data_IF_142137835478
#
_entry.id   IF_142137835478
#
_cell.length_a   1.000
_cell.length_b   1.000
_cell.length_c   1.000
_cell.angle_alpha   90.00
_cell.angle_beta   90.00
_cell.angle_gamma   90.00
#
_symmetry.space_group_name_H-M   'P 1'
#
loop_
_entity.id
_entity.type
_entity.pdbx_description
1 polymer ?
#
# COMPACT_ATOMS: atom_id res chain seq x y z
N UNK A 1 -49.64 -19.69 -21.67
CA UNK A 1 -49.59 -19.66 -23.03
C UNK A 1 -48.46 -18.60 -23.59
N UNK A 2 -47.19 -18.65 -24.07
CA UNK A 2 -46.76 -17.08 -24.12
C UNK A 2 -46.53 -17.20 -26.19
N UNK A 3 -46.77 -16.46 -26.55
CA UNK A 3 -47.24 -16.20 -28.27
C UNK A 3 -46.48 -15.00 -28.76
N UNK A 4 -45.61 -15.37 -29.93
CA UNK A 4 -45.34 -14.67 -31.29
C UNK A 4 -46.25 -14.01 -32.30
N UNK A 5 -45.72 -12.49 -31.79
CA UNK A 5 -46.52 -11.45 -32.87
C UNK A 5 -45.48 -11.05 -33.44
N UNK A 6 -45.55 -10.74 -34.98
CA UNK A 6 -45.23 -10.27 -35.59
C UNK A 6 -45.63 -8.72 -36.21
N UNK A 7 -44.68 -7.23 -35.93
CA UNK A 7 -45.34 -6.10 -36.48
C UNK A 7 -45.20 -5.87 -37.99
N UNK A 8 -46.11 -4.94 -38.72
CA UNK A 8 -45.53 -4.79 -39.98
C UNK A 8 -43.83 -3.83 -39.94
N UNK A 9 -43.16 -4.28 -40.26
CA UNK A 9 -41.38 -4.03 -40.37
C UNK A 9 -40.40 -4.57 -39.73
N UNK A 10 -41.04 -5.90 -39.66
CA UNK A 10 -40.56 -7.07 -38.93
C UNK A 10 -39.67 -7.10 -38.02
N UNK A 11 -40.52 -6.05 -36.57
CA UNK A 11 -40.43 -5.91 -34.94
C UNK A 11 -41.31 -6.97 -34.74
N UNK A 12 -40.44 -7.90 -33.76
CA UNK A 12 -41.42 -9.06 -32.63
C UNK A 12 -41.69 -8.73 -31.70
N UNK A 13 -42.48 -9.36 -30.95
CA UNK A 13 -42.48 -9.29 -29.73
C UNK A 13 -43.41 -10.60 -28.91
N UNK A 14 -43.21 -10.70 -27.71
CA UNK A 14 -43.76 -12.40 -27.11
C UNK A 14 -44.94 -11.42 -25.97
N UNK A 15 -45.94 -11.98 -26.32
CA UNK A 15 -47.06 -11.67 -25.36
C UNK A 15 -47.52 -12.96 -24.30
N UNK A 16 -47.96 -12.63 -23.54
CA UNK A 16 -48.24 -13.50 -22.17
C UNK A 16 -49.09 -13.18 -21.43
N UNK A 17 -49.67 -13.82 -20.58
CA UNK A 17 -50.73 -12.93 -19.56
C UNK A 17 -50.01 -13.81 -18.13
N UNK A 18 -49.52 -12.78 -16.92
CA UNK A 18 -49.02 -13.10 -15.93
C UNK A 18 -49.75 -13.44 -14.88
N UNK A 19 -49.94 -13.86 -13.54
CA UNK A 19 -50.15 -14.36 -12.50
C UNK A 19 -51.49 -13.87 -12.44
N UNK A 20 -51.50 -12.34 -12.40
CA UNK A 20 -52.44 -11.41 -11.84
C UNK A 20 -53.22 -11.67 -13.32
N UNK A 21 -53.69 -12.19 -14.21
CA UNK A 21 -54.52 -12.14 -15.35
C UNK A 21 -54.27 -10.83 -16.35
N UNK A 22 -53.04 -10.39 -16.17
CA UNK A 22 -52.28 -8.76 -17.14
C UNK A 22 -51.98 -9.20 -18.17
N UNK A 23 -51.96 -8.98 -19.37
CA UNK A 23 -51.60 -9.05 -20.33
C UNK A 23 -49.92 -8.59 -20.19
N UNK A 24 -48.89 -8.76 -20.42
CA UNK A 24 -47.94 -8.23 -20.60
C UNK A 24 -46.98 -8.74 -22.17
N UNK A 25 -45.85 -7.62 -22.75
CA UNK A 25 -45.63 -7.70 -23.95
C UNK A 25 -44.10 -7.42 -23.77
N UNK A 26 -43.42 -8.23 -24.28
CA UNK A 26 -42.19 -8.31 -24.41
C UNK A 26 -41.17 -8.05 -25.71
N UNK A 27 -41.07 -6.64 -25.97
CA UNK A 27 -40.61 -6.28 -27.49
C UNK A 27 -39.26 -6.81 -27.56
N UNK A 28 -38.90 -7.63 -28.82
CA UNK A 28 -37.47 -8.29 -29.47
C UNK A 28 -37.03 -7.30 -30.11
N UNK A 29 -37.69 -6.54 -31.35
CA UNK A 29 -36.85 -5.79 -32.20
C UNK A 29 -36.98 -6.52 -33.56
N UNK A 30 -36.25 -6.35 -34.12
CA UNK A 30 -36.08 -6.97 -35.18
C UNK A 30 -34.89 -8.45 -34.83
N UNK A 31 -35.07 -9.66 -34.72
CA UNK A 31 -34.48 -10.81 -34.79
C UNK A 31 -35.29 -11.69 -35.62
N UNK A 32 -34.74 -13.04 -35.81
CA UNK A 32 -35.49 -14.44 -37.20
C UNK A 32 -36.12 -14.63 -35.71
N UNK A 33 -37.19 -15.45 -36.81
CA UNK A 33 -37.86 -16.00 -36.13
C UNK A 33 -37.45 -17.34 -34.99
N UNK A 34 -36.66 -18.17 -35.71
CA UNK A 34 -35.60 -19.35 -34.78
C UNK A 34 -35.56 -18.71 -33.03
N UNK A 35 -34.95 -17.70 -33.38
CA UNK A 35 -34.38 -16.84 -31.87
C UNK A 35 -35.48 -16.51 -31.58
N UNK A 36 -36.33 -15.87 -32.16
CA UNK A 36 -37.98 -15.54 -31.14
C UNK A 36 -38.30 -16.60 -30.68
N UNK A 37 -38.56 -17.80 -31.18
CA UNK A 37 -38.79 -19.03 -31.02
C UNK A 37 -38.48 -19.31 -29.71
N UNK A 38 -37.16 -19.58 -29.53
CA UNK A 38 -36.13 -19.72 -28.53
C UNK A 38 -36.08 -19.11 -27.61
N UNK A 39 -36.64 -17.88 -27.30
CA UNK A 39 -36.38 -16.69 -26.46
C UNK A 39 -38.00 -17.01 -25.23
N UNK A 40 -39.34 -17.00 -26.35
CA UNK A 40 -40.64 -17.65 -26.09
C UNK A 40 -40.58 -18.95 -25.36
N UNK A 41 -39.79 -19.98 -25.53
CA UNK A 41 -39.44 -21.04 -24.81
C UNK A 41 -39.18 -21.00 -23.59
N UNK A 42 -38.16 -19.53 -23.22
CA UNK A 42 -37.51 -19.72 -22.36
C UNK A 42 -38.54 -18.36 -21.05
N UNK A 43 -39.19 -17.87 -21.77
CA UNK A 43 -40.22 -16.80 -21.54
C UNK A 43 -41.38 -17.92 -20.83
N UNK A 44 -42.01 -19.25 -21.61
CA UNK A 44 -43.13 -19.97 -20.78
C UNK A 44 -42.21 -20.82 -19.75
N UNK A 45 -41.20 -21.25 -19.83
CA UNK A 45 -40.20 -22.11 -18.10
C UNK A 45 -40.36 -21.08 -17.50
N UNK A 46 -40.28 -19.60 -17.69
CA UNK A 46 -39.95 -18.38 -16.19
C UNK A 46 -41.10 -18.39 -15.93
N UNK A 47 -42.37 -18.54 -16.82
CA UNK A 47 -44.05 -17.72 -16.41
C UNK A 47 -44.39 -19.24 -15.67
N UNK A 48 -44.01 -20.48 -15.86
CA UNK A 48 -44.25 -21.75 -15.48
C UNK A 48 -44.05 -21.78 -14.06
N UNK A 49 -42.60 -21.62 -14.29
CA UNK A 49 -41.76 -21.57 -12.49
C UNK A 49 -42.18 -21.15 -11.61
N UNK A 50 -42.75 -19.28 -12.39
CA UNK A 50 -43.18 -18.80 -11.33
C UNK A 50 -44.76 -18.91 -10.86
N UNK A 51 -45.62 -19.30 -11.95
CA UNK A 51 -46.94 -19.70 -11.64
C UNK A 51 -46.98 -21.24 -10.31
N UNK A 52 -46.02 -22.24 -10.30
CA UNK A 52 -46.06 -23.22 -9.80
C UNK A 52 -45.29 -23.08 -8.93
N UNK A 53 -44.46 -22.17 -8.35
CA UNK A 53 -43.36 -22.15 -7.35
C UNK A 53 -42.28 -22.78 -7.66
N UNK A 54 -42.37 -23.67 -8.62
CA UNK A 54 -40.91 -24.45 -9.10
C UNK A 54 -39.78 -23.80 -9.21
N UNK A 55 -38.24 -24.83 -9.46
CA UNK A 55 -37.40 -23.97 -9.58
C UNK A 55 -37.36 -23.94 -10.98
N UNK A 56 -36.53 -22.50 -11.66
CA UNK A 56 -36.07 -22.30 -12.74
C UNK A 56 -35.44 -23.45 -13.57
N UNK A 57 -36.11 -24.27 -14.63
CA UNK A 57 -35.09 -25.10 -15.10
C UNK A 57 -33.69 -24.99 -15.40
N UNK A 58 -33.13 -26.16 -15.34
CA UNK A 58 -31.71 -26.15 -15.56
C UNK A 58 -31.20 -25.15 -17.09
N UNK A 59 -31.80 -25.61 -18.37
CA UNK A 59 -31.61 -25.14 -19.24
C UNK A 59 -31.79 -23.31 -19.69
N UNK A 60 -33.12 -23.32 -18.63
CA UNK A 60 -33.82 -21.58 -18.78
C UNK A 60 -32.88 -21.02 -17.69
N UNK A 61 -31.94 -21.79 -17.08
CA UNK A 61 -30.95 -21.05 -16.01
C UNK A 61 -29.70 -20.38 -16.58
N UNK A 62 -29.30 -21.49 -17.42
CA UNK A 62 -28.07 -21.10 -17.81
C UNK A 62 -28.01 -20.03 -18.68
N UNK A 63 -29.42 -19.88 -19.79
CA UNK A 63 -29.88 -19.25 -20.81
C UNK A 63 -29.80 -17.97 -20.59
N UNK A 64 -30.64 -17.66 -18.87
CA UNK A 64 -30.57 -16.60 -18.33
C UNK A 64 -29.57 -15.85 -17.96
N UNK A 65 -28.20 -16.68 -17.46
CA UNK A 65 -27.15 -16.08 -17.00
C UNK A 65 -26.11 -15.90 -18.50
N UNK A 66 -26.52 -16.62 -19.47
CA UNK A 66 -25.90 -15.86 -20.67
C UNK A 66 -26.72 -14.78 -21.40
N UNK A 67 -28.08 -14.22 -21.17
CA UNK A 67 -28.79 -13.16 -21.63
C UNK A 67 -28.10 -11.34 -21.55
N UNK A 68 -28.08 -11.34 -22.90
CA UNK A 68 -27.73 -9.86 -22.64
C UNK A 68 -28.51 -8.68 -21.94
N UNK A 69 -27.98 -7.81 -21.23
CA UNK A 69 -28.25 -7.03 -20.58
C UNK A 69 -30.26 -6.32 -20.96
N UNK A 70 -30.02 -5.82 -22.07
CA UNK A 70 -31.30 -5.27 -22.45
C UNK A 70 -32.39 -6.14 -22.46
N UNK A 71 -32.05 -7.77 -23.07
CA UNK A 71 -32.97 -8.33 -22.85
C UNK A 71 -33.65 -8.91 -21.47
N UNK A 72 -32.75 -9.18 -20.44
CA UNK A 72 -32.96 -9.37 -18.90
C UNK A 72 -33.75 -8.13 -18.46
N UNK A 73 -33.63 -6.68 -18.89
CA UNK A 73 -34.43 -6.02 -18.39
C UNK A 73 -35.59 -5.26 -18.67
N UNK A 74 -35.70 -6.05 -19.71
CA UNK A 74 -36.85 -5.98 -20.54
C UNK A 74 -37.72 -7.65 -19.42
N UNK A 75 -37.55 -8.22 -19.41
CA UNK A 75 -37.77 -9.55 -18.51
C UNK A 75 -37.89 -9.15 -16.75
N UNK A 76 -37.41 -8.61 -16.50
CA UNK A 76 -37.68 -7.84 -15.03
C UNK A 76 -38.72 -7.16 -15.05
N UNK A 77 -38.47 -6.23 -16.31
CA UNK A 77 -40.17 -5.29 -16.45
C UNK A 77 -41.15 -6.01 -16.39
N UNK A 78 -40.93 -7.13 -17.34
CA UNK A 78 -42.53 -7.18 -17.09
C UNK A 78 -42.63 -8.97 -15.71
N UNK A 79 -41.65 -8.32 -14.84
CA UNK A 79 -42.01 -9.49 -13.37
C UNK A 79 -41.16 -11.23 -14.14
N UNK A 80 -41.17 -11.50 -14.96
CA UNK A 80 -40.63 -12.58 -14.81
C UNK A 80 -39.28 -12.73 -14.18
N UNK A 81 -38.04 -11.92 -14.31
CA UNK A 81 -37.23 -12.34 -13.13
C UNK A 81 -37.23 -11.12 -12.46
N UNK A 82 -36.40 -11.39 -11.13
CA UNK A 82 -35.65 -10.43 -10.11
C UNK A 82 -35.70 -8.97 -11.19
N UNK A 83 -35.88 -7.68 -10.91
CA UNK A 83 -34.77 -6.62 -11.40
C UNK A 83 -33.99 -6.75 -10.59
N UNK A 84 -32.93 -6.62 -11.33
CA UNK A 84 -31.13 -6.11 -11.36
C UNK A 84 -31.39 -5.14 -10.07
N UNK A 85 -31.47 -5.33 -8.81
CA UNK A 85 -31.00 -4.10 -7.50
C UNK A 85 -30.36 -3.03 -8.17
N UNK A 86 -30.96 -1.87 -8.47
CA UNK A 86 -30.61 -0.55 -9.10
C UNK A 86 -30.07 0.18 -7.80
N UNK A 87 -28.63 -0.30 -7.72
CA UNK A 87 -27.77 0.18 -6.75
C UNK A 87 -27.13 1.30 -6.94
N UNK A 88 -27.40 2.34 -6.10
CA UNK A 88 -27.14 3.88 -6.76
C UNK A 88 -25.59 4.06 -5.99
N UNK A 89 -24.83 5.08 -6.87
CA UNK A 89 -23.64 5.00 -6.40
C UNK A 89 -23.38 5.48 -5.09
N UNK A 90 -24.15 6.39 -4.41
CA UNK A 90 -23.96 7.64 -3.50
C UNK A 90 -24.43 6.48 -2.73
N UNK A 91 -25.43 5.39 -2.59
CA UNK A 91 -25.98 4.21 -1.51
C UNK A 91 -24.55 3.38 -1.45
N UNK A 92 -24.52 2.87 -2.87
CA UNK A 92 -23.36 1.95 -2.63
C UNK A 92 -21.89 2.53 -1.65
N UNK A 93 -21.22 3.46 -2.16
CA UNK A 93 -20.56 4.38 -0.97
C UNK A 93 -20.67 4.21 0.18
N UNK A 94 -21.57 4.65 0.71
CA UNK A 94 -22.60 4.62 1.97
C UNK A 94 -22.09 3.33 2.39
N UNK A 95 -22.82 2.26 2.13
CA UNK A 95 -22.63 1.11 2.26
C UNK A 95 -21.52 0.09 2.37
N UNK A 96 -20.33 0.78 1.76
CA UNK A 96 -19.32 0.04 1.23
C UNK A 96 -18.78 0.46 2.38
N UNK A 97 -18.89 2.10 3.00
CA UNK A 97 -17.52 2.40 4.30
C UNK A 97 -18.30 2.12 5.60
N UNK A 98 -19.90 1.77 5.79
CA UNK A 98 -20.37 1.04 6.57
C UNK A 98 -20.21 -0.37 7.24
N UNK A 99 -19.98 -1.19 6.11
CA UNK A 99 -19.69 -2.53 5.90
C UNK A 99 -17.97 -3.05 6.38
N UNK A 100 -17.50 -1.89 6.39
CA UNK A 100 -15.77 -2.29 6.64
C UNK A 100 -15.13 -1.57 8.43
N UNK A 101 -15.90 -2.51 9.31
CA UNK A 101 -15.48 -2.34 10.55
C UNK A 101 -14.20 -2.60 10.69
N UNK A 102 -13.53 -4.08 9.82
CA UNK A 102 -12.50 -3.94 9.98
C UNK A 102 -11.02 -2.66 9.53
N UNK A 103 -11.81 -1.72 9.29
CA UNK A 103 -11.05 -0.61 9.03
C UNK A 103 -10.96 0.81 10.09
N UNK A 104 -9.25 1.21 10.48
CA UNK A 104 -9.04 1.90 11.60
C UNK A 104 -9.94 3.31 10.83
N UNK A 105 -10.68 4.51 11.87
CA UNK A 105 -11.55 5.26 11.48
C UNK A 105 -10.49 5.86 10.62
N UNK A 106 -9.29 6.68 10.90
CA UNK A 106 -8.52 7.36 10.01
C UNK A 106 -8.42 7.13 8.68
N UNK A 107 -8.78 5.64 8.31
CA UNK A 107 -8.28 5.62 6.90
C UNK A 107 -10.05 5.88 6.24
N UNK A 108 -10.83 5.33 7.10
CA UNK A 108 -12.83 5.69 6.91
C UNK A 108 -12.58 7.12 6.38
N UNK A 109 -12.06 8.19 7.08
CA UNK A 109 -11.86 9.42 7.14
C UNK A 109 -11.05 10.00 5.38
N UNK A 110 -10.19 9.33 5.20
CA UNK A 110 -9.13 9.44 3.87
C UNK A 110 -10.24 8.84 2.75
N UNK A 111 -11.26 8.13 2.77
CA UNK A 111 -11.89 7.54 1.92
C UNK A 111 -12.82 8.05 1.66
N UNK A 112 -13.77 8.94 2.81
CA UNK A 112 -14.45 10.30 2.63
C UNK A 112 -14.14 11.26 1.49
N UNK A 113 -12.82 11.65 0.52
CA UNK A 113 -12.36 12.53 0.04
C UNK A 113 -12.75 11.86 -1.31
N UNK A 114 -12.25 10.28 -1.38
CA UNK A 114 -12.78 10.21 -2.41
C UNK A 114 -14.25 9.69 -3.33
N UNK A 115 -14.69 9.20 -2.27
CA UNK A 115 -16.20 9.63 -2.55
C UNK A 115 -16.78 10.39 -2.83
N UNK A 116 -16.50 11.86 -2.07
CA UNK A 116 -17.25 12.96 -2.42
C UNK A 116 -16.76 13.27 -3.52
N UNK A 117 -15.41 12.89 -4.31
CA UNK A 117 -15.40 13.37 -5.79
C UNK A 117 -16.05 12.77 -6.42
N UNK A 118 -16.22 11.36 -6.39
CA UNK A 118 -17.06 10.31 -7.37
C UNK A 118 -18.56 10.64 -7.21
N UNK A 119 -19.27 11.50 -6.22
CA UNK A 119 -20.57 12.00 -6.03
C UNK A 119 -21.12 13.17 -6.69
N UNK A 120 -20.09 14.03 -6.46
CA UNK A 120 -19.58 15.62 -7.24
C UNK A 120 -19.26 15.22 -8.68
N UNK A 121 -18.63 14.21 -9.45
CA UNK A 121 -18.27 14.31 -10.41
C UNK A 121 -19.64 13.02 -11.51
N UNK A 122 -19.91 12.32 -10.82
CA UNK A 122 -21.27 11.29 -11.40
C UNK A 122 -22.56 11.83 -10.57
N UNK A 123 -22.72 12.21 -9.99
CA UNK A 123 -24.24 12.61 -8.89
C UNK A 123 -24.24 11.45 -7.99
N UNK A 124 -24.82 11.47 -6.70
CA UNK A 124 -25.08 10.30 -5.63
C UNK A 124 -26.08 9.69 -6.55
N UNK A 125 -27.07 10.00 -7.78
CA UNK A 125 -28.19 9.21 -8.02
C UNK A 125 -28.36 8.41 -8.90
N UNK A 126 -26.55 8.34 -9.40
CA UNK A 126 -25.70 7.80 -10.98
C UNK A 126 -26.40 6.33 -10.72
N UNK A 127 -27.01 5.38 -11.23
CA UNK A 127 -27.20 4.36 -11.42
C UNK A 127 -25.45 3.72 -11.24
N UNK A 128 -24.95 2.62 -11.03
CA UNK A 128 -23.66 2.18 -10.45
C UNK A 128 -23.74 1.21 -12.22
N UNK A 129 -24.66 0.86 -12.71
CA UNK A 129 -24.24 0.04 -14.24
C UNK A 129 -24.18 1.16 -15.20
N UNK A 130 -24.56 1.93 -14.64
CA UNK A 130 -24.70 3.16 -16.09
C UNK A 130 -23.15 3.55 -16.57
N UNK A 131 -22.17 3.84 -15.05
CA UNK A 131 -20.94 4.03 -15.33
C UNK A 131 -20.38 3.26 -15.90
N UNK A 132 -19.55 3.84 -17.12
CA UNK A 132 -18.80 3.23 -18.32
C UNK A 132 -17.00 3.32 -18.00
N UNK A 133 -16.32 2.07 -18.96
CA UNK A 133 -14.72 2.79 -19.14
C UNK A 133 -14.81 4.17 -19.43
N UNK A 134 -15.43 4.57 -20.39
CA UNK A 134 -15.18 5.64 -20.82
C UNK A 134 -15.59 7.37 -19.61
N UNK A 135 -15.95 6.74 -18.89
CA UNK A 135 -16.35 8.26 -17.54
C UNK A 135 -14.95 7.48 -16.66
N UNK A 136 -14.82 6.53 -16.71
CA UNK A 136 -13.28 6.61 -15.82
C UNK A 136 -12.40 7.50 -16.24
N UNK A 137 -12.28 7.84 -17.51
CA UNK A 137 -11.49 8.53 -17.96
C UNK A 137 -11.85 10.25 -17.81
N UNK A 138 -12.84 10.18 -18.27
CA UNK A 138 -13.25 11.38 -17.99
C UNK A 138 -13.46 12.10 -16.74
N UNK A 139 -13.82 11.21 -15.64
CA UNK A 139 -13.33 11.04 -13.99
C UNK A 139 -11.78 11.82 -13.72
N UNK A 140 -10.56 10.84 -14.06
CA UNK A 140 -9.51 11.34 -14.27
C UNK A 140 -9.14 12.85 -14.96
N UNK A 141 -9.70 12.77 -15.95
CA UNK A 141 -9.15 14.49 -16.66
C UNK A 141 -10.10 15.42 -15.99
N UNK A 142 -11.76 15.26 -15.08
CA UNK A 142 -11.75 16.46 -14.19
C UNK A 142 -10.96 16.58 -12.67
N UNK A 143 -10.47 15.55 -12.26
CA UNK A 143 -9.74 15.39 -11.11
C UNK A 143 -8.04 16.38 -11.56
N UNK A 144 -7.67 16.42 -12.99
CA UNK A 144 -6.37 17.16 -12.88
C UNK A 144 -6.58 18.40 -13.39
N UNK A 145 -8.43 18.93 -13.88
CA UNK A 145 -8.51 19.96 -13.66
C UNK A 145 -8.42 21.04 -12.04
N UNK A 146 -8.97 20.14 -11.38
CA UNK A 146 -9.16 20.49 -10.24
C UNK A 146 -7.66 21.11 -9.27
N UNK A 147 -6.87 20.92 -10.53
CA UNK A 147 -5.40 21.48 -10.06
C UNK A 147 -4.70 20.57 -8.93
N UNK A 148 -4.88 19.28 -8.71
CA UNK A 148 -4.53 18.86 -7.24
C UNK A 148 -3.32 17.85 -8.22
N UNK A 149 -2.09 17.71 -6.99
CA UNK A 149 -1.02 16.89 -7.12
C UNK A 149 -1.22 15.93 -7.70
N UNK A 150 0.11 15.27 -9.00
CA UNK A 150 -0.37 14.11 -9.55
C UNK A 150 -0.69 12.83 -8.58
N UNK A 151 0.08 12.84 -7.78
CA UNK A 151 0.11 12.21 -6.19
C UNK A 151 -1.37 11.56 -5.31
N UNK A 152 -2.10 12.84 -5.39
CA UNK A 152 -3.55 12.92 -5.08
C UNK A 152 -4.70 12.28 -6.27
N UNK A 153 -4.25 12.91 -7.23
CA UNK A 153 -5.08 12.14 -8.41
C UNK A 153 -4.96 10.55 -8.23
N UNK A 154 -3.33 10.21 -8.59
CA UNK A 154 -3.40 8.82 -8.49
C UNK A 154 -3.86 8.23 -7.20
N UNK A 155 -4.02 8.56 -6.27
CA UNK A 155 -4.41 8.01 -4.89
C UNK A 155 -5.99 7.83 -4.93
N UNK A 156 -6.17 8.98 -5.50
CA UNK A 156 -8.08 9.04 -5.73
C UNK A 156 -8.41 8.64 -6.59
N UNK A 157 -7.93 7.85 -7.80
CA UNK A 157 -8.45 7.14 -8.91
C UNK A 157 -8.03 5.46 -8.41
N UNK A 158 -6.52 5.33 -7.97
CA UNK A 158 -6.80 3.81 -6.68
C UNK A 158 -7.24 3.55 -6.32
N UNK A 159 -8.30 4.64 -5.53
CA UNK A 159 -9.69 4.52 -4.21
C UNK A 159 -10.96 3.80 -5.19
N UNK A 160 -11.14 4.59 -5.75
CA UNK A 160 -12.26 5.18 -7.24
C UNK A 160 -12.06 3.18 -7.47
N UNK A 161 -10.98 2.37 -8.02
CA UNK A 161 -10.97 1.79 -8.53
C UNK A 161 -10.98 0.45 -7.47
N UNK A 162 -11.06 0.63 -6.41
CA UNK A 162 -10.89 -0.43 -5.48
C UNK A 162 -12.02 -0.35 -4.78
N UNK A 163 -12.95 1.07 -5.26
CA UNK A 163 -14.50 0.66 -4.50
C UNK A 163 -15.33 -0.13 -5.54
N UNK A 164 -15.21 0.15 -6.77
CA UNK A 164 -16.11 -0.22 -8.15
C UNK A 164 -15.18 -2.11 -8.68
N UNK A 165 -14.09 -2.35 -7.60
CA UNK A 165 -13.58 -3.89 -7.95
C UNK A 165 -14.67 -3.94 -6.42
N UNK A 166 -14.80 -3.73 -5.47
CA UNK A 166 -16.03 -4.55 -4.81
C UNK A 166 -17.44 -4.54 -5.43
N UNK A 167 -17.61 -3.34 -6.07
CA UNK A 167 -19.07 -3.82 -6.94
C UNK A 167 -19.52 -4.32 -7.77
N UNK A 168 -17.96 -4.59 -8.40
CA UNK A 168 -18.20 -6.02 -9.34
C UNK A 168 -17.97 -7.31 -8.55
N UNK A 169 -17.28 -7.55 -7.55
CA UNK A 169 -17.12 -8.45 -6.55
C UNK A 169 -18.66 -9.49 -6.34
N UNK A 170 -19.66 -8.24 -5.78
CA UNK A 170 -21.19 -8.26 -5.46
C UNK A 170 -21.64 -8.31 -6.48
N UNK A 171 -21.31 -8.52 -8.02
CA UNK A 171 -22.17 -8.48 -8.73
C UNK A 171 -23.30 -7.20 -9.30
N UNK A 172 -22.90 -6.22 -8.50
CA UNK A 172 -23.31 -5.05 -9.04
C UNK A 172 -23.40 -4.58 -10.23
N UNK A 173 -22.48 -4.68 -10.59
CA UNK A 173 -21.80 -3.84 -11.87
C UNK A 173 -21.18 -5.18 -12.57
N UNK A 174 -20.94 -5.63 -13.83
CA UNK A 174 -20.78 -6.69 -14.67
C UNK A 174 -18.58 -6.40 -14.77
N UNK A 175 -18.11 -4.91 -14.97
CA UNK A 175 -16.81 -4.45 -15.05
C UNK A 175 -16.81 -3.03 -14.44
N UNK A 176 -15.43 -3.42 -14.17
CA UNK A 176 -14.80 -1.99 -13.35
C UNK A 176 -14.56 -1.01 -14.49
N UNK A 177 -14.83 0.36 -14.42
CA UNK A 177 -14.75 1.41 -15.09
C UNK A 177 -13.82 1.88 -15.64
N UNK A 178 -12.92 1.55 -13.84
CA UNK A 178 -11.58 1.86 -13.70
C UNK A 178 -10.50 1.57 -14.05
N UNK A 179 -10.75 0.14 -14.57
CA UNK A 179 -10.09 -1.00 -14.63
C UNK A 179 -8.85 -0.23 -15.64
N UNK A 180 -8.71 0.20 -16.60
CA UNK A 180 -8.02 0.84 -17.38
C UNK A 180 -7.53 1.85 -17.34
N UNK A 181 -8.25 2.67 -16.89
CA UNK A 181 -7.81 4.38 -16.61
C UNK A 181 -6.40 4.29 -16.10
N UNK A 182 -6.03 4.64 -16.55
CA UNK A 182 -4.00 4.99 -15.87
C UNK A 182 -3.57 5.98 -15.12
N UNK A 183 -2.90 5.23 -13.91
CA UNK A 183 -3.00 6.09 -12.98
C UNK A 183 -1.83 6.82 -12.87
N UNK A 184 -1.63 8.15 -12.99
CA UNK A 184 -0.41 9.00 -13.05
C UNK A 184 0.26 8.82 -11.96
N UNK A 185 2.12 8.69 -12.20
CA UNK A 185 3.00 8.14 -11.51
C UNK A 185 3.59 9.39 -10.21
N UNK A 186 3.43 9.43 -9.16
CA UNK A 186 4.18 10.37 -8.71
C UNK A 186 5.41 9.97 -8.85
N UNK A 187 6.07 11.44 -9.18
CA UNK A 187 7.71 11.50 -8.53
C UNK A 187 7.63 11.38 -7.18
N UNK A 188 8.61 10.42 -5.94
CA UNK A 188 9.28 10.56 -5.02
C UNK A 188 9.73 11.13 -4.54
N UNK A 189 11.20 11.13 -5.32
CA UNK A 189 12.33 11.63 -5.37
C UNK A 189 12.58 13.18 -5.23
N UNK A 190 11.44 13.62 -5.87
CA UNK A 190 11.68 15.12 -5.74
C UNK A 190 11.02 15.95 -4.32
N UNK A 191 10.90 14.97 -3.49
CA UNK A 191 10.54 15.37 -2.15
C UNK A 191 10.77 15.00 -1.15
N UNK A 192 12.20 14.47 -1.41
CA UNK A 192 13.88 13.36 -0.43
C UNK A 192 14.49 15.23 -0.30
N UNK A 193 14.81 14.72 0.81
CA UNK A 193 16.26 15.74 1.22
C UNK A 193 16.45 15.09 2.24
N UNK A 194 18.18 14.92 2.19
CA UNK A 194 18.82 14.69 3.00
C UNK A 194 19.11 15.67 4.31
N UNK A 195 18.86 15.77 5.50
CA UNK A 195 19.05 16.07 6.62
C UNK A 195 20.08 16.00 6.92
N UNK A 196 21.40 16.70 7.11
CA UNK A 196 22.04 16.48 7.77
C UNK A 196 22.66 16.79 9.28
N UNK A 197 23.82 16.39 9.85
CA UNK A 197 23.98 16.59 11.36
C UNK A 197 24.07 18.05 11.81
N UNK A 198 24.34 18.88 10.92
CA UNK A 198 24.58 20.40 11.33
C UNK A 198 22.99 20.92 11.14
N UNK A 199 22.41 20.28 10.01
CA UNK A 199 21.11 21.14 9.96
C UNK A 199 20.15 20.61 11.61
N UNK A 200 20.67 19.03 11.47
CA UNK A 200 19.87 18.78 12.61
C UNK A 200 20.34 19.39 13.98
N UNK A 201 21.36 19.89 14.50
CA UNK A 201 22.20 20.20 15.75
C UNK A 201 21.67 21.81 15.44
N UNK A 202 21.49 22.74 14.44
CA UNK A 202 20.65 23.80 14.74
C UNK A 202 19.06 24.19 14.98
N UNK A 203 18.39 22.73 14.81
CA UNK A 203 17.30 22.83 15.26
C UNK A 203 17.08 22.29 16.55
N UNK A 204 17.99 21.48 16.99
CA UNK A 204 18.15 20.98 18.76
C UNK A 204 18.27 22.34 19.47
N UNK A 205 19.26 23.35 19.05
CA UNK A 205 19.81 24.45 19.66
C UNK A 205 18.28 25.48 19.86
N UNK A 206 17.51 25.38 18.40
CA UNK A 206 16.69 26.16 18.55
C UNK A 206 15.33 25.77 19.03
N UNK A 207 15.28 24.74 19.64
CA UNK A 207 14.19 24.17 20.20
C UNK A 207 14.36 23.71 21.85
N UNK A 208 12.73 23.93 22.02
CA UNK A 208 12.62 23.64 23.83
C UNK A 208 13.15 22.40 24.33
N UNK A 209 13.26 21.82 24.93
CA UNK A 209 13.80 20.20 25.61
C UNK A 209 12.08 19.22 25.10
N UNK A 210 10.86 19.53 24.95
CA UNK A 210 9.75 18.70 24.32
C UNK A 210 10.39 18.41 23.38
N UNK A 211 10.83 19.74 22.28
CA UNK A 211 11.08 19.37 20.89
C UNK A 211 11.89 18.79 20.70
N UNK A 212 13.32 18.93 21.38
CA UNK A 212 14.28 18.09 21.26
C UNK A 212 14.28 16.70 21.04
N UNK A 213 13.11 16.54 22.33
CA UNK A 213 13.13 15.10 21.89
C UNK A 213 12.21 14.69 21.20
N UNK A 214 11.39 15.02 21.03
CA UNK A 214 10.73 14.94 19.24
C UNK A 214 11.20 14.68 17.86
N UNK A 215 12.07 15.49 18.38
CA UNK A 215 13.17 15.61 17.07
C UNK A 215 14.21 14.48 17.10
N UNK A 216 14.55 14.62 18.06
CA UNK A 216 15.43 13.70 17.87
C UNK A 216 14.95 11.70 18.43
N UNK A 217 14.04 11.63 18.77
CA UNK A 217 13.13 10.55 18.55
C UNK A 217 12.88 9.86 16.85
N UNK A 218 12.81 11.51 16.00
CA UNK A 218 12.05 10.97 14.52
C UNK A 218 13.52 11.28 13.85
N UNK A 219 14.46 11.62 14.33
CA UNK A 219 15.69 11.72 13.26
C UNK A 219 16.75 10.44 14.02
N UNK A 220 16.90 10.37 14.85
CA UNK A 220 17.80 9.92 15.55
C UNK A 220 17.62 7.90 15.59
N UNK A 221 16.09 8.03 16.36
CA UNK A 221 15.24 6.90 16.63
C UNK A 221 15.00 6.50 15.24
N UNK A 222 14.32 7.34 14.58
CA UNK A 222 13.77 7.06 12.94
C UNK A 222 12.49 6.67 13.25
N UNK A 223 11.59 7.42 14.63
CA UNK A 223 10.34 6.96 14.68
C UNK A 223 9.30 7.99 14.00
N UNK A 224 8.10 7.59 13.35
CA UNK A 224 6.94 7.90 12.67
C UNK A 224 6.40 8.75 13.54
N UNK A 225 6.49 10.07 13.57
CA UNK A 225 6.20 11.30 13.57
C UNK A 225 4.91 11.56 13.28
N UNK A 226 3.40 11.80 13.83
CA UNK A 226 3.28 12.02 15.43
C UNK A 226 3.02 11.04 16.37
N UNK A 227 2.27 9.36 15.29
CA UNK A 227 2.19 8.53 16.19
C UNK A 227 3.49 7.61 17.05
N UNK A 228 4.17 7.59 16.31
CA UNK A 228 5.04 6.72 17.51
C UNK A 228 6.07 7.16 18.30
N UNK A 229 5.73 8.89 18.17
CA UNK A 229 6.94 9.89 18.79
C UNK A 229 5.83 9.40 19.93
N UNK A 230 4.57 10.28 19.92
CA UNK A 230 3.49 10.63 20.66
C UNK A 230 2.62 9.28 22.07
N UNK A 231 3.55 7.89 21.18
CA UNK A 231 2.68 6.66 21.99
C UNK A 231 3.80 6.01 22.45
N UNK A 232 4.96 6.51 22.86
CA UNK A 232 6.08 6.13 23.35
C UNK A 232 5.82 6.08 24.93
N UNK A 233 5.67 5.38 25.33
CA UNK A 233 6.04 5.08 27.36
C UNK A 233 7.47 4.78 27.84
N UNK A 234 7.41 5.70 29.10
CA UNK A 234 8.78 5.41 29.79
C UNK A 234 9.06 3.82 30.11
N UNK A 235 8.61 2.86 29.99
CA UNK A 235 8.76 1.31 29.94
C UNK A 235 9.02 0.66 28.98
N UNK A 236 9.15 1.93 27.81
CA UNK A 236 9.64 1.01 26.51
C UNK A 236 10.93 1.37 25.87
N UNK A 237 11.49 1.61 26.91
CA UNK A 237 13.17 2.23 27.06
C UNK A 237 14.07 1.27 27.99
N UNK A 238 14.60 0.90 27.50
CA UNK A 238 15.37 -0.76 28.35
C UNK A 238 16.78 -0.38 28.18
N UNK A 239 17.29 0.72 29.18
CA UNK A 239 18.57 1.57 29.60
C UNK A 239 19.44 0.49 29.65
N UNK A 240 19.63 -0.41 30.38
CA UNK A 240 20.69 -1.48 30.51
C UNK A 240 21.08 -2.69 29.12
N UNK A 241 19.92 -2.76 28.76
CA UNK A 241 20.21 -4.08 27.05
C UNK A 241 20.24 -2.59 26.06
N UNK A 242 20.16 -1.30 26.15
CA UNK A 242 20.26 -0.50 25.36
C UNK A 242 19.60 -0.71 24.26
N UNK A 243 18.15 -0.45 24.41
CA UNK A 243 17.46 -1.35 23.82
C UNK A 243 15.74 -0.48 23.69
N UNK A 244 15.43 0.01 22.72
CA UNK A 244 13.80 0.46 22.59
C UNK A 244 12.61 -0.26 21.70
N UNK A 245 11.92 -0.76 22.50
CA UNK A 245 10.46 -1.15 22.03
C UNK A 245 9.68 -0.03 21.29
N UNK A 246 9.36 0.23 20.00
CA UNK A 246 8.63 1.08 19.46
C UNK A 246 6.96 0.43 18.84
N UNK A 247 6.21 0.94 20.47
CA UNK A 247 4.70 0.84 19.15
C UNK A 247 4.61 1.24 18.04
N UNK A 248 3.47 0.61 17.12
CA UNK A 248 3.38 0.71 15.85
C UNK A 248 2.02 0.90 15.48
N UNK A 249 1.51 2.41 16.21
CA UNK A 249 -0.35 2.21 15.73
C UNK A 249 -0.27 2.03 14.25
N UNK A 250 0.27 2.40 13.19
CA UNK A 250 0.06 1.91 12.40
C UNK A 250 -0.21 0.38 11.86
N UNK A 251 0.25 -0.39 11.86
CA UNK A 251 0.57 -1.33 11.87
C UNK A 251 0.44 -2.85 12.78
N UNK A 252 -0.16 -2.42 14.24
CA UNK A 252 -1.03 -3.27 15.04
C UNK A 252 -2.14 -4.19 15.19
N UNK A 253 -2.41 -4.06 13.50
CA UNK A 253 -3.57 -4.72 13.00
C UNK A 253 -2.64 -5.85 12.77
N UNK A 254 -1.91 -6.13 12.74
CA UNK A 254 -0.75 -7.23 11.30
C UNK A 254 0.05 -8.12 12.95
N UNK A 255 -0.52 -9.38 12.79
CA UNK A 255 0.27 -10.01 13.92
C UNK A 255 1.70 -10.01 13.76
N UNK A 256 2.45 -9.77 15.20
CA UNK A 256 4.13 -9.50 14.86
C UNK A 256 4.84 -8.05 14.09
N UNK A 257 3.71 -7.13 14.13
CA UNK A 257 3.65 -6.08 13.85
C UNK A 257 3.32 -4.50 14.62
N UNK A 258 2.91 -5.21 16.20
CA UNK A 258 2.29 -4.34 16.84
C UNK A 258 3.41 -3.28 17.32
N UNK A 259 4.56 -3.52 17.49
CA UNK A 259 5.99 -3.01 18.33
C UNK A 259 7.20 -3.75 16.98
N UNK A 260 8.11 -2.72 17.33
CA UNK A 260 9.32 -2.90 16.81
C UNK A 260 10.66 -2.81 18.01
N UNK A 261 11.81 -3.01 18.02
CA UNK A 261 12.79 -3.24 19.07
C UNK A 261 13.80 -2.59 18.37
N UNK A 262 14.34 -0.99 18.74
CA UNK A 262 15.21 -0.96 17.77
C UNK A 262 16.57 -0.21 18.84
N UNK A 263 17.54 -0.77 18.43
CA UNK A 263 19.07 -0.10 19.11
C UNK A 263 18.29 1.42 19.80
N UNK A 264 18.94 1.35 21.23
CA UNK A 264 18.59 3.09 22.09
C UNK A 264 20.35 3.45 21.63
N UNK A 265 20.36 4.20 20.29
CA UNK A 265 21.59 4.67 19.46
C UNK A 265 22.35 6.05 20.22
N UNK A 266 23.47 6.38 20.81
CA UNK A 266 24.08 6.74 21.71
C UNK A 266 23.61 8.33 21.21
N UNK A 267 23.38 8.84 20.18
CA UNK A 267 22.53 10.09 19.61
C UNK A 267 21.35 10.40 20.64
N UNK A 268 20.29 9.75 20.41
CA UNK A 268 19.22 9.58 20.67
C UNK A 268 19.06 9.39 22.23
N UNK A 269 20.10 8.37 22.78
CA UNK A 269 19.59 7.83 24.30
C UNK A 269 20.19 9.55 25.74
N UNK A 270 21.23 10.32 25.03
CA UNK A 270 21.45 11.70 25.63
C UNK A 270 20.07 12.40 26.10
N UNK A 271 19.09 12.79 24.98
CA UNK A 271 17.88 13.43 24.85
C UNK A 271 16.30 12.74 25.75
N UNK A 272 16.51 11.29 25.40
CA UNK A 272 15.81 10.40 26.16
C UNK A 272 15.97 10.54 27.89
N UNK A 273 17.31 10.74 27.90
CA UNK A 273 18.03 11.31 29.70
C UNK A 273 17.30 12.68 29.94
N UNK A 274 17.97 13.03 29.07
CA UNK A 274 17.23 14.56 29.63
C UNK A 274 15.71 14.78 30.00
N UNK A 275 15.27 14.41 28.72
CA UNK A 275 13.38 13.96 28.86
C UNK A 275 13.06 13.69 30.03
N UNK A 276 13.60 12.14 30.53
CA UNK A 276 13.43 11.08 31.73
C UNK A 276 13.50 12.41 33.08
N UNK A 277 15.19 13.02 33.17
CA UNK A 277 15.02 14.26 34.37
C UNK A 277 14.29 15.11 34.24
N UNK A 278 13.82 16.10 33.32
CA UNK A 278 12.36 16.92 33.15
C UNK A 278 10.86 16.26 33.19
N UNK A 279 10.85 14.82 33.48
CA UNK A 279 9.69 13.94 33.60
C UNK A 279 8.93 14.37 34.58
N UNK A 280 7.57 14.94 34.61
CA UNK A 280 6.60 14.83 35.41
C UNK A 280 6.38 13.87 36.54
N UNK A 281 6.44 13.41 37.84
CA UNK A 281 6.36 12.17 38.68
C UNK A 281 5.31 11.86 38.35
N UNK A 282 5.36 10.71 38.11
CA UNK A 282 4.00 9.63 37.32
C UNK A 282 3.50 9.30 35.53
N UNK A 283 4.47 10.87 35.18
CA UNK A 283 4.68 10.56 33.64
C UNK A 283 4.60 9.83 33.09
N UNK A 284 3.46 9.15 32.39
CA UNK A 284 4.01 7.16 32.13
C UNK A 284 4.51 7.55 30.32
N UNK A 285 4.34 8.47 29.57
CA UNK A 285 4.84 8.92 28.37
C UNK A 285 5.76 9.71 28.43
N UNK A 286 6.99 9.35 27.05
CA UNK A 286 8.03 10.35 27.00
C UNK A 286 7.48 11.65 26.45
N UNK A 287 6.75 12.14 25.65
CA UNK A 287 6.09 13.05 25.49
C UNK A 287 4.91 13.13 26.43
N UNK A 288 5.23 14.10 27.22
CA UNK A 288 3.89 14.54 27.81
C UNK A 288 2.83 15.82 27.40
N UNK A 289 2.30 16.22 28.48
CA UNK A 289 1.30 17.57 28.67
C UNK A 289 0.72 17.82 27.60
N UNK A 290 0.48 18.81 26.68
CA UNK A 290 -0.41 18.91 25.67
C UNK A 290 -0.51 18.16 24.44
N UNK A 291 0.81 17.38 24.48
CA UNK A 291 1.11 17.04 22.96
C UNK A 291 0.31 16.00 22.98
N UNK A 292 0.98 15.31 23.92
CA UNK A 292 -0.27 13.94 24.77
C UNK A 292 -1.66 13.89 24.95
N UNK A 293 -2.56 15.52 25.77
CA UNK A 293 -3.65 15.07 25.99
C UNK A 293 -4.66 15.69 24.33
N UNK A 294 -4.12 16.02 23.43
CA UNK A 294 -4.47 16.24 22.00
C UNK A 294 -4.47 14.54 21.14
N UNK A 295 -2.96 13.94 21.22
CA UNK A 295 -3.09 12.46 20.83
C UNK A 295 -4.04 11.52 21.14
N UNK A 296 -4.56 12.14 22.26
CA UNK A 296 -5.48 10.61 23.07
C UNK A 296 -7.50 11.49 22.88
N UNK A 297 -7.04 12.32 22.37
CA UNK A 297 -8.73 12.42 21.86
C UNK A 297 -9.07 11.32 20.53
N UNK A 298 -10.69 11.60 20.80
CA UNK A 298 -11.20 10.52 20.36
C UNK A 298 -10.50 10.61 18.67
N UNK A 299 -10.47 11.56 18.31
CA UNK A 299 -9.62 11.97 16.83
C UNK A 299 -8.40 11.53 16.87
N UNK A 300 -7.96 11.12 17.59
CA UNK A 300 -6.58 10.70 17.88
C UNK A 300 -5.51 11.57 17.37
N UNK A 301 -4.31 11.17 16.87
CA UNK A 301 -2.99 11.59 16.26
C UNK A 301 -3.69 12.93 15.09
N UNK A 302 -5.08 12.93 14.63
CA UNK A 302 -5.02 13.70 13.72
C UNK A 302 -5.05 15.25 14.42
N UNK A 303 -5.33 15.52 15.58
CA UNK A 303 -5.87 16.43 16.40
C UNK A 303 -4.62 17.21 17.18
N UNK A 304 -2.84 16.52 16.65
CA UNK A 304 -1.66 17.07 17.06
C UNK A 304 -1.25 17.17 15.99
N UNK A 305 -1.29 18.62 15.54
CA UNK A 305 -0.70 19.29 14.29
C UNK A 305 0.62 19.79 14.34
N UNK A 306 1.87 18.44 14.73
CA UNK A 306 2.81 18.83 15.00
C UNK A 306 3.81 19.96 14.10
N UNK A 307 3.26 19.61 12.91
CA UNK A 307 3.88 19.83 11.31
C UNK A 307 4.24 21.39 11.35
N UNK A 308 2.62 21.95 11.71
CA UNK A 308 2.57 23.73 11.66
C UNK A 308 4.36 23.96 12.60
N UNK A 309 3.98 23.33 14.08
CA UNK A 309 4.68 23.86 15.02
C UNK A 309 6.18 23.83 14.46
N UNK A 310 6.49 22.43 13.86
CA UNK A 310 7.98 21.99 13.96
C UNK A 310 8.48 23.28 12.38
N UNK A 311 7.38 23.43 11.07
CA UNK A 311 7.92 24.44 10.20
C UNK A 311 8.22 25.49 10.72
N UNK A 312 7.73 26.51 12.07
CA UNK A 312 8.07 27.49 12.34
C UNK A 312 9.63 27.11 13.10
N UNK A 313 9.95 26.36 13.62
CA UNK A 313 10.88 25.79 14.58
C UNK A 313 12.33 25.94 13.61
N UNK A 314 11.86 25.07 12.17
CA UNK A 314 12.97 24.84 10.80
C UNK A 314 13.27 26.63 10.75
N UNK A 315 12.24 27.31 10.35
CA UNK A 315 12.29 28.82 10.43
C UNK A 315 13.20 29.81 11.37
N UNK A 316 13.59 29.35 12.68
CA UNK A 316 13.85 30.03 14.01
C UNK A 316 15.14 29.20 13.77
N UNK A 317 15.63 28.17 13.33
CA UNK A 317 16.72 27.71 12.95
C UNK A 317 17.80 28.03 12.36
N UNK A 318 16.80 29.15 11.34
CA UNK A 318 17.36 29.77 10.07
C UNK A 318 17.50 28.93 9.24
N UNK A 319 16.88 27.76 8.73
CA UNK A 319 16.38 26.80 7.62
C UNK A 319 15.09 27.26 7.13
N UNK A 320 15.47 26.44 5.38
CA UNK A 320 14.42 26.83 5.11
C UNK A 320 13.42 25.18 5.03
N UNK A 321 12.01 25.67 5.02
CA UNK A 321 11.64 24.14 5.66
C UNK A 321 11.43 23.65 4.11
N UNK A 322 11.40 21.92 4.47
CA UNK A 322 10.98 21.18 3.43
C UNK A 322 9.72 20.38 3.09
N UNK A 323 9.73 19.83 1.97
CA UNK A 323 9.01 19.12 2.21
C UNK A 323 8.69 17.59 2.90
N UNK A 324 7.53 16.98 3.60
CA UNK A 324 7.69 15.95 4.14
C UNK A 324 8.16 16.19 5.44
N UNK A 325 8.59 16.95 6.50
CA UNK A 325 9.06 17.37 7.41
C UNK A 325 9.76 16.50 8.20
N UNK A 326 9.00 15.54 9.02
CA UNK A 326 9.29 14.70 9.73
C UNK A 326 10.31 13.22 8.78
N UNK A 327 9.34 12.99 8.07
CA UNK A 327 9.42 11.99 6.94
C UNK A 327 10.76 11.96 6.55
N UNK A 328 11.42 13.16 5.99
CA UNK A 328 12.73 13.17 5.75
C UNK A 328 13.75 12.67 6.83
N UNK A 329 13.47 13.60 7.96
CA UNK A 329 14.37 13.15 9.48
C UNK A 329 14.65 11.91 9.52
N UNK A 330 13.44 10.68 9.30
CA UNK A 330 13.53 9.41 9.53
C UNK A 330 14.37 8.96 8.13
N UNK A 331 14.12 9.03 7.15
CA UNK A 331 14.95 8.84 6.07
C UNK A 331 16.37 9.55 5.63
N UNK A 332 16.82 10.00 6.64
CA UNK A 332 17.99 10.63 6.50
C UNK A 332 18.98 9.73 7.35
N UNK A 333 17.78 9.37 8.42
CA UNK A 333 18.44 8.35 9.29
C UNK A 333 18.53 7.03 8.69
N UNK A 334 17.65 6.45 7.86
CA UNK A 334 17.85 5.47 7.17
C UNK A 334 18.24 4.96 6.65
N UNK A 335 18.57 6.23 5.60
CA UNK A 335 20.06 6.32 4.97
C UNK A 335 21.43 6.10 5.91
N UNK A 336 22.08 7.07 6.36
CA UNK A 336 23.19 6.80 7.31
C UNK A 336 23.03 4.92 7.93
N UNK A 337 22.48 4.72 8.66
CA UNK A 337 22.21 3.33 8.85
C UNK A 337 22.63 2.27 7.77
N UNK A 338 21.94 2.93 6.22
CA UNK A 338 22.11 1.65 5.46
C UNK A 338 23.76 1.82 4.85
N UNK A 339 24.48 2.58 5.79
CA UNK A 339 26.26 2.54 4.96
C UNK A 339 26.81 1.82 5.76
N UNK A 340 25.82 1.25 7.12
CA UNK A 340 26.55 0.91 8.68
C UNK A 340 26.42 -0.39 8.25
N UNK A 341 24.91 -0.76 8.14
CA UNK A 341 24.08 -1.89 8.41
C UNK A 341 23.49 -2.54 7.04
N UNK A 342 23.62 -3.75 6.81
CA UNK A 342 22.74 -4.81 5.96
C UNK A 342 20.99 -4.21 6.10
N UNK A 343 20.67 -3.95 4.40
CA UNK A 343 19.02 -3.36 4.32
C UNK A 343 17.95 -4.31 5.34
N UNK A 344 18.30 -5.41 5.28
CA UNK A 344 17.63 -6.42 6.24
C UNK A 344 17.58 -5.87 7.71
N UNK A 345 18.60 -5.66 8.65
CA UNK A 345 18.44 -5.35 9.68
C UNK A 345 17.76 -3.94 9.66
N UNK A 346 18.18 -2.73 8.72
CA UNK A 346 17.49 -1.26 8.84
C UNK A 346 16.23 -1.60 8.81
N UNK A 347 15.66 -1.93 7.64
CA UNK A 347 14.31 -2.56 7.93
C UNK A 347 13.18 -3.38 8.74
N UNK A 348 13.95 -3.51 9.39
CA UNK A 348 13.27 -4.48 10.69
C UNK A 348 13.19 -3.19 11.59
N UNK A 349 14.34 -2.52 12.22
CA UNK A 349 14.53 -1.79 13.01
C UNK A 349 13.40 0.29 12.36
N UNK A 350 13.79 -0.19 10.89
CA UNK A 350 12.47 1.12 10.30
C UNK A 350 10.87 0.92 10.51
N UNK A 351 10.97 -0.40 10.74
CA UNK A 351 9.46 -1.22 10.55
C UNK A 351 9.05 -0.95 9.50
N UNK A 352 9.44 -1.82 8.22
CA UNK A 352 8.80 -1.75 6.79
C UNK A 352 9.70 -3.02 6.33
N UNK A 353 9.22 -3.38 5.27
CA UNK A 353 9.82 -3.95 3.86
C UNK A 353 11.43 -3.44 3.30
N UNK A 354 12.02 -4.16 3.31
CA UNK A 354 13.41 -3.80 2.45
C UNK A 354 13.09 -3.09 0.49
N UNK A 355 12.13 -3.58 0.42
CA UNK A 355 11.59 -3.13 -1.17
C UNK A 355 11.10 -1.33 -0.72
N UNK A 356 10.50 -1.45 0.02
CA UNK A 356 9.83 0.20 0.85
C UNK A 356 10.96 1.05 1.04
N UNK A 357 12.33 -0.07 1.83
CA UNK A 357 13.38 1.08 1.86
C UNK A 357 14.16 1.72 0.73
N UNK A 358 14.65 0.81 -0.10
CA UNK A 358 15.44 1.43 -1.32
C UNK A 358 14.09 2.15 -1.99
N UNK A 359 12.77 1.84 -2.35
CA UNK A 359 12.57 2.71 -3.20
C UNK A 359 12.37 4.14 -2.66
N UNK A 360 11.88 4.34 -0.78
CA UNK A 360 11.05 5.44 -0.40
C UNK A 360 11.76 6.04 0.52
N UNK A 361 13.18 5.00 1.16
CA UNK A 361 13.85 6.20 2.51
C UNK A 361 15.41 6.07 1.58
N UNK A 362 15.94 5.41 0.60
CA UNK A 362 17.52 4.98 0.34
C UNK A 362 17.08 6.46 -0.16
N UNK A 363 18.64 7.23 0.21
CA UNK A 363 19.03 8.50 -0.96
C UNK A 363 20.66 8.38 -1.19
N UNK A 364 20.63 8.86 -2.55
CA UNK A 364 22.11 9.10 -3.07
C UNK A 364 22.47 10.62 -2.31
N UNK A 365 23.81 10.48 -1.69
CA UNK A 365 24.25 11.85 -0.78
C UNK A 365 25.68 12.17 -2.09
N UNK A 366 25.76 13.49 -1.37
CA UNK A 366 27.04 13.96 -1.77
C UNK A 366 28.10 13.37 -1.83
N UNK A 367 28.11 12.94 -0.74
CA UNK A 367 29.10 11.91 0.32
C UNK A 367 29.37 10.61 -0.48
N UNK A 368 28.33 10.04 -1.30
CA UNK A 368 28.96 8.81 -1.60
C UNK A 368 29.87 9.30 -3.25
N UNK A 369 29.64 10.20 -3.55
CA UNK A 369 30.16 10.77 -4.74
C UNK A 369 31.47 10.97 -4.91
N UNK A 370 31.53 11.75 -3.08
CA UNK A 370 32.88 12.44 -3.05
C UNK A 370 33.65 10.81 -2.46
N UNK A 371 33.26 10.48 -1.50
CA UNK A 371 33.97 8.85 -1.32
C UNK A 371 34.01 7.67 -2.54
N UNK A 372 33.42 7.99 -3.36
CA UNK A 372 33.66 6.93 -5.04
C UNK A 372 34.52 7.89 -5.35
N UNK A 373 34.86 9.01 -5.68
CA UNK A 373 35.51 9.85 -6.52
C UNK A 373 37.56 9.56 -5.74
N UNK A 374 37.12 9.78 -3.95
CA UNK A 374 38.20 9.62 -3.22
C UNK A 374 38.54 8.23 -3.53
N UNK A 375 38.47 6.87 -4.11
CA UNK A 375 38.65 5.66 -3.52
C UNK A 375 39.21 5.64 -4.71
N UNK A 376 38.81 6.21 -6.38
CA UNK A 376 39.79 5.88 -7.82
C UNK A 376 41.11 7.14 -7.33
N UNK A 377 40.88 8.04 -6.77
CA UNK A 377 42.50 8.98 -6.47
C UNK A 377 43.13 8.16 -6.00
N UNK A 378 42.73 6.73 -4.76
CA UNK A 378 43.48 6.45 -3.89
C UNK A 378 44.21 5.34 -4.79
N UNK A 379 43.50 4.55 -5.46
CA UNK A 379 44.08 3.27 -6.14
C UNK A 379 45.11 3.99 -7.81
N UNK A 380 44.84 4.88 -8.01
CA UNK A 380 45.43 5.96 -9.20
C UNK A 380 46.89 6.27 -8.85
N UNK A 381 46.53 7.05 -7.18
CA UNK A 381 48.03 6.74 -6.35
C UNK A 381 48.99 5.92 -5.96
N UNK A 382 48.32 4.99 -6.13
CA UNK A 382 48.95 3.43 -5.66
C UNK A 382 49.33 2.67 -6.41
N UNK A 383 48.94 3.13 -7.80
CA UNK A 383 49.66 2.30 -8.67
C UNK A 383 50.30 3.10 -9.79
N UNK A 384 50.23 4.70 -9.22
CA UNK A 384 51.69 5.53 -9.44
C UNK A 384 52.61 5.33 -8.69
N UNK A 385 52.47 4.92 -7.54
CA UNK A 385 53.72 4.66 -6.50
C UNK A 385 54.31 3.35 -6.65
N UNK A 386 53.82 2.04 -7.30
CA UNK A 386 54.35 1.18 -7.81
C UNK A 386 54.58 1.09 -9.11
N UNK A 387 54.16 1.76 -9.62
CA UNK A 387 55.38 2.26 -11.04
C UNK A 387 56.21 2.94 -10.97
N UNK A 388 56.34 3.64 -9.63
CA UNK A 388 57.07 4.70 -9.55
C UNK A 388 58.64 3.87 -8.81
N UNK A 389 58.37 2.72 -7.72
CA UNK A 389 59.13 1.54 -7.32
C UNK A 389 59.48 1.21 -8.06
N UNK A 390 58.98 0.27 -9.13
CA UNK A 390 59.34 -0.70 -10.05
C UNK A 390 60.45 -0.08 -10.87
N UNK A 391 60.29 1.63 -11.42
CA UNK A 391 61.00 2.39 -12.23
C UNK A 391 62.45 2.94 -11.34
N UNK A 392 62.31 2.53 -9.84
CA UNK A 392 63.46 2.75 -9.06
C UNK A 392 64.20 1.97 -8.54
N UNK A 393 63.73 0.36 -9.02
CA UNK A 393 64.46 -0.79 -8.57
C UNK A 393 65.46 -1.15 -9.58
N UNK A 394 65.25 -1.20 -11.30
CA UNK A 394 66.05 -1.21 -12.12
C UNK A 394 67.47 -0.86 -12.31
N UNK A 395 67.68 -0.09 -11.36
CA UNK A 395 69.09 0.93 -11.26
C UNK A 395 70.01 0.10 -10.83
N UNK A 396 70.11 -1.28 -10.87
CA UNK A 396 71.49 -1.76 -9.97
C UNK A 396 72.21 -3.02 -10.61
N UNK A 397 73.24 -2.81 -11.31
CA UNK A 397 74.50 -3.90 -11.66
C UNK A 397 73.78 -4.76 -12.52
N UNK A 398 74.75 -4.28 -13.77
CA UNK A 398 75.49 -5.44 -14.99
C UNK A 398 76.53 -6.08 -14.29
N UNK A 399 76.18 -7.35 -13.99
CA UNK A 399 77.48 -8.42 -14.01
C UNK A 399 77.12 -9.38 -14.63
N UNK A 400 77.83 -9.70 -15.65
CA UNK A 400 77.96 -10.63 -17.23
C UNK A 400 78.32 -11.98 -16.54
N UNK A 401 77.68 -12.93 -16.52
CA UNK A 401 78.16 -14.73 -16.77
C UNK A 401 77.75 -15.37 -17.40
N UNK A 402 78.13 -15.66 -18.16
CA UNK A 402 78.19 -16.71 -19.28
C UNK A 402 78.30 -17.79 -18.55
N UNK A 403 76.75 -18.69 -19.07
CA UNK A 403 76.80 -20.39 -18.91
C UNK A 403 75.87 -20.67 -19.87
N UNK A 404 76.30 -21.88 -20.67
CA UNK A 404 75.40 -22.13 -21.50
C UNK A 404 74.04 -23.27 -21.16
N UNK A 405 73.64 -23.85 -21.60
CA UNK A 405 72.33 -24.90 -21.43
C UNK A 405 71.30 -24.23 -21.76
N UNK A 406 71.07 -25.49 -23.20
CA UNK A 406 69.83 -26.16 -23.69
C UNK A 406 68.44 -26.48 -23.10
N UNK A 407 67.35 -25.98 -23.46
CA UNK A 407 66.28 -26.20 -22.92
C UNK A 407 64.69 -25.94 -23.74
N UNK A 408 64.23 -26.09 -24.76
CA UNK A 408 63.14 -25.65 -25.26
C UNK A 408 61.96 -26.14 -24.86
N UNK A 409 61.06 -25.11 -24.28
CA UNK A 409 59.46 -25.77 -24.34
C UNK A 409 58.96 -24.65 -24.59
N UNK A 410 58.35 -24.34 -25.43
CA UNK A 410 57.36 -23.44 -25.55
C UNK A 410 55.79 -23.70 -24.99
N UNK A 411 55.19 -22.40 -24.33
CA UNK A 411 53.90 -22.32 -24.52
C UNK A 411 53.30 -20.95 -24.19
N UNK A 412 52.78 -20.07 -25.16
CA UNK A 412 52.38 -18.97 -25.49
C UNK A 412 50.88 -19.22 -25.27
N UNK A 413 50.03 -18.12 -24.79
CA UNK A 413 48.61 -18.37 -25.23
C UNK A 413 48.25 -17.15 -24.46
N UNK A 414 48.07 -15.74 -25.19
CA UNK A 414 47.65 -14.64 -24.20
C UNK A 414 46.24 -14.65 -24.32
N UNK A 415 45.75 -14.05 -22.49
CA UNK A 415 44.63 -13.98 -22.36
C UNK A 415 44.10 -13.03 -23.41
N UNK A 416 42.66 -13.07 -23.91
CA UNK A 416 42.32 -12.58 -24.36
C UNK A 416 41.02 -11.63 -23.39
N UNK A 417 40.27 -10.52 -23.83
CA UNK A 417 39.44 -10.27 -22.74
C UNK A 417 38.37 -9.92 -23.18
N UNK A 418 37.04 -10.37 -22.29
CA UNK A 418 35.80 -10.37 -23.03
C UNK A 418 35.30 -9.00 -23.26
N UNK A 419 34.71 -8.59 -24.61
CA UNK A 419 34.10 -7.77 -25.19
C UNK A 419 32.88 -7.39 -24.70
N UNK A 420 31.90 -6.65 -23.80
CA UNK A 420 30.76 -7.26 -23.77
C UNK A 420 29.46 -6.62 -25.27
N UNK A 421 29.29 -6.99 -25.87
CA UNK A 421 28.54 -6.62 -27.04
C UNK A 421 26.60 -6.76 -26.25
N UNK A 422 26.42 -5.61 -26.95
CA UNK A 422 24.85 -5.52 -26.18
C UNK A 422 24.04 -5.73 -27.55
N UNK A 423 23.34 -6.90 -27.44
CA UNK A 423 22.30 -7.39 -27.78
C UNK A 423 20.99 -7.30 -27.32
N UNK A 424 20.41 -6.32 -28.37
CA UNK A 424 18.93 -6.37 -27.82
C UNK A 424 17.99 -7.36 -28.34
N UNK A 425 17.23 -8.33 -27.57
CA UNK A 425 16.25 -9.45 -27.22
C UNK A 425 14.99 -8.48 -27.74
N UNK A 426 14.35 -8.92 -28.65
CA UNK A 426 12.93 -8.86 -29.49
C UNK A 426 12.53 -10.36 -28.82
N UNK A 427 11.56 -11.20 -28.40
CA UNK A 427 11.54 -12.17 -28.36
C UNK A 427 10.22 -13.58 -27.71
N UNK A 428 9.01 -13.77 -28.27
CA UNK A 428 8.27 -14.35 -27.89
C UNK A 428 9.14 -16.08 -27.13
N UNK A 429 8.75 -16.44 -26.37
CA UNK A 429 9.29 -18.01 -25.96
C UNK A 429 8.38 -18.07 -24.24
N UNK A 430 7.29 -18.92 -24.73
CA UNK A 430 6.62 -19.53 -23.66
C UNK A 430 7.71 -21.06 -22.79
N UNK A 431 8.23 -20.73 -21.65
CA UNK A 431 8.32 -21.98 -20.76
C UNK A 431 7.67 -22.89 -20.45
N UNK A 432 7.49 -23.84 -20.64
CA UNK A 432 6.16 -24.94 -20.53
C UNK A 432 7.00 -25.96 -18.62
N UNK A 433 6.77 -25.49 -17.60
CA UNK A 433 7.14 -26.43 -16.64
C UNK A 433 7.01 -27.87 -16.42
N UNK A 434 7.33 -28.85 -16.31
CA UNK A 434 7.15 -30.20 -16.11
C UNK A 434 6.57 -30.43 -14.73
N UNK A 435 5.88 -30.80 -14.15
CA UNK A 435 5.28 -31.24 -12.79
C UNK A 435 6.01 -32.36 -12.30
N UNK A 436 6.85 -31.87 -11.36
CA UNK A 436 7.55 -33.43 -10.37
C UNK A 436 6.72 -33.29 -9.35
N UNK A 437 5.66 -34.39 -8.69
CA UNK A 437 5.32 -34.77 -7.38
C UNK A 437 5.59 -35.27 -6.92
N UNK A 438 6.33 -34.27 -5.49
CA UNK A 438 6.86 -35.17 -4.62
C UNK A 438 5.56 -35.16 -3.13
N UNK A 439 5.57 -36.85 -2.79
CA UNK A 439 4.83 -37.11 -1.69
C UNK A 439 4.63 -36.43 0.02
N UNK A 440 3.41 -36.13 0.14
CA UNK A 440 3.60 -35.85 1.98
C UNK A 440 4.08 -36.37 3.24
N UNK A 441 5.19 -35.75 3.38
CA UNK A 441 5.73 -36.40 4.89
C UNK A 441 4.70 -36.21 5.84
N UNK A 442 4.26 -37.16 6.36
CA UNK A 442 3.70 -37.37 7.89
C UNK A 442 4.31 -37.28 9.22
N UNK A 443 4.47 -35.49 9.73
CA UNK A 443 4.52 -35.50 11.13
C UNK A 443 3.54 -36.03 12.01
N UNK A 444 4.31 -36.59 13.06
CA UNK A 444 3.93 -37.21 14.23
C UNK A 444 3.16 -36.55 15.38
N UNK A 445 2.00 -36.90 15.97
CA UNK A 445 1.20 -36.25 16.86
C UNK A 445 2.68 -36.68 18.07
N UNK A 446 3.23 -35.03 18.81
CA UNK A 446 2.96 -35.60 19.87
C UNK A 446 1.92 -34.56 20.95
N UNK A 447 2.01 -35.31 22.57
CA UNK A 447 1.10 -36.00 23.26
C UNK A 447 0.60 -34.40 24.19
N UNK A 448 0.05 -34.21 24.43
CA UNK A 448 -0.86 -33.24 25.36
C UNK A 448 -0.64 -33.46 27.02
N UNK A 449 0.06 -32.88 27.62
CA UNK A 449 0.13 -32.59 29.02
C UNK A 449 -0.35 -31.42 29.88
N UNK A 450 -1.81 -32.15 30.44
CA UNK A 450 -2.75 -30.89 31.00
C UNK A 450 -1.96 -30.73 32.49
N UNK A 451 -2.44 -29.31 32.80
CA UNK A 451 -2.10 -28.97 34.26
C UNK A 451 -2.84 -27.12 33.78
N UNK A 452 -3.67 -27.81 34.61
CA UNK A 452 -4.82 -26.57 34.82
C UNK A 452 -4.04 -25.62 36.42
N UNK A 453 -3.97 -24.66 36.58
CA UNK A 453 -4.46 -23.60 37.74
C UNK A 453 -5.45 -22.97 38.18
N UNK A 454 -5.79 -22.92 39.59
CA UNK A 454 -7.40 -22.78 39.95
C UNK A 454 -7.76 -21.39 39.97
N UNK A 455 -8.93 -21.57 39.98
CA UNK A 455 -9.87 -20.75 39.49
C UNK A 455 -9.84 -19.82 41.34
N UNK A 456 -10.19 -18.20 41.13
CA UNK A 456 -10.45 -17.67 42.04
C UNK A 456 -11.76 -17.00 42.13
N UNK A 457 -12.89 -17.43 42.98
CA UNK A 457 -13.79 -16.88 42.52
C UNK A 457 -13.52 -15.49 43.69
N UNK A 458 -14.23 -14.19 43.12
CA UNK A 458 -14.83 -13.17 43.49
C UNK A 458 -15.82 -12.49 43.45
N UNK A 459 -16.18 -12.42 44.76
CA UNK A 459 -17.38 -11.81 45.29
C UNK A 459 -18.32 -10.78 44.64
N UNK A 460 -19.57 -10.64 43.83
CA UNK A 460 -20.00 -9.60 43.54
C UNK A 460 -20.54 -8.84 44.84
N UNK A 461 -20.28 -7.53 45.08
CA UNK A 461 -20.95 -6.36 45.57
C UNK A 461 -21.64 -5.59 44.83
N UNK A 462 -22.86 -5.54 44.78
CA UNK A 462 -23.84 -4.84 44.75
C UNK A 462 -24.06 -3.54 45.75
N UNK A 463 -24.17 -2.35 44.78
CA UNK A 463 -24.45 -0.90 45.29
C UNK A 463 -25.29 0.17 44.41
N UNK A 464 -26.60 -0.05 44.73
CA UNK A 464 -27.55 0.53 44.06
C UNK A 464 -27.55 2.42 44.26
N UNK A 465 -27.79 2.68 43.56
CA UNK A 465 -27.85 4.11 43.08
C UNK A 465 -29.08 4.46 43.92
N UNK A 466 -29.46 5.84 44.08
CA UNK A 466 -30.65 6.40 44.55
C UNK A 466 -30.34 7.71 43.44
N UNK A 467 -32.14 8.22 43.25
CA UNK A 467 -32.15 9.08 42.02
C UNK A 467 -32.12 10.16 42.80
N UNK A 468 -31.92 11.42 41.92
CA UNK A 468 -32.05 13.02 41.55
C UNK A 468 -31.72 13.24 40.05
#
# INVERSE_FOLDING_TARGET
MASITTQRGGNRYIQFVDENSARKTIRLGKIDRKSAESICRHVEALLGAKLTGQPIPRETAVWLAGVGAKLRDRLAAVGLVEAPKRMLLGEFLKQYILSRPDVKPATLEVWQQPCRNLTEFFGADKPLRSITTGDGDQFKAWLLTQKLAAATVAKRLSFARTFLHVARKHKLIDENPFCEVKIPTANVSARQRFIDRDMVQKLLDAANPTWRTIIALARFGGLRCPSEVLSLEWRHVDWERGRLTVPSPKTDRYDGKESRTIPLFPELRRYLEEAFELAEPGQTHVIGGDHLAKATRPTGWKSCNLRTTFGKLVKRAGLEPWPRLFHNLRSSRETELLEEFPVHVVALWMGHDAKVSLKHYAQTTDEHFERASRAAESDALALQKAVQQAAAGNGGDSQTDRVNGDGAATCATPCESPQYTAHAFSGEGGIRTRGGVLPPRRFSKAVLSTTQPPLLIVSLYSRSLPPC
#
